data_IF_325225474252
#
_entry.id   IF_325225474252
#
_cell.length_a   1.000
_cell.length_b   1.000
_cell.length_c   1.000
_cell.angle_alpha   90.00
_cell.angle_beta   90.00
_cell.angle_gamma   90.00
#
_symmetry.space_group_name_H-M   'P 1'
#
loop_
_entity.id
_entity.type
_entity.pdbx_description
1 polymer ?
#
# COMPACT_ATOMS: atom_id res chain seq x y z
N UNK A 1 3.81 -18.17 -27.25
CA UNK A 1 4.35 -17.49 -25.80
C UNK A 1 3.32 -17.15 -24.65
N UNK A 2 2.36 -16.36 -25.06
CA UNK A 2 1.10 -16.36 -24.04
C UNK A 2 1.22 -17.51 -23.19
N UNK A 3 0.59 -18.77 -23.97
CA UNK A 3 0.15 -20.27 -23.52
C UNK A 3 1.09 -20.26 -21.95
N UNK A 4 2.08 -20.24 -22.43
CA UNK A 4 3.39 -21.16 -21.39
C UNK A 4 3.40 -19.89 -20.14
N UNK A 5 3.02 -18.71 -20.94
CA UNK A 5 2.57 -18.26 -18.88
C UNK A 5 1.74 -18.39 -18.23
N UNK A 6 0.34 -18.83 -18.54
CA UNK A 6 -0.65 -18.95 -17.91
C UNK A 6 -0.40 -19.96 -17.30
N UNK A 7 0.13 -21.14 -17.73
CA UNK A 7 0.62 -22.79 -17.07
C UNK A 7 1.34 -22.27 -16.02
N UNK A 8 2.26 -21.97 -16.15
CA UNK A 8 3.13 -21.36 -15.11
C UNK A 8 2.52 -20.37 -13.70
N UNK A 9 1.27 -19.80 -13.91
CA UNK A 9 0.76 -19.01 -12.94
C UNK A 9 -0.83 -20.27 -12.10
N UNK A 10 -0.89 -21.49 -13.28
CA UNK A 10 -1.82 -22.22 -12.69
C UNK A 10 -1.07 -23.17 -11.99
N UNK A 11 -0.05 -23.71 -12.14
CA UNK A 11 0.50 -24.56 -11.32
C UNK A 11 0.96 -24.03 -9.99
N UNK A 12 1.69 -22.97 -9.96
CA UNK A 12 1.57 -22.35 -8.47
C UNK A 12 0.68 -22.00 -8.08
N UNK A 13 -0.88 -21.35 -8.45
CA UNK A 13 -1.93 -21.31 -7.58
C UNK A 13 -2.35 -22.59 -6.94
N UNK A 14 -1.83 -23.93 -7.87
CA UNK A 14 -2.20 -25.43 -7.58
C UNK A 14 -1.21 -25.77 -6.42
N UNK A 15 0.13 -25.56 -6.43
CA UNK A 15 0.76 -25.98 -5.01
C UNK A 15 0.86 -24.78 -4.63
N UNK A 16 0.67 -23.74 -4.21
CA UNK A 16 0.05 -23.05 -3.12
C UNK A 16 -1.56 -23.44 -2.29
N UNK A 17 -2.53 -24.20 -3.22
CA UNK A 17 -3.42 -24.33 -2.76
C UNK A 17 -3.40 -25.95 -2.45
N UNK A 18 -2.20 -27.22 -2.61
CA UNK A 18 -1.97 -28.06 -2.14
C UNK A 18 -1.04 -27.99 -0.47
N UNK A 19 -0.42 -26.89 -0.66
CA UNK A 19 0.10 -26.59 0.99
C UNK A 19 -1.08 -26.14 1.72
N UNK A 20 -2.09 -25.35 1.52
CA UNK A 20 -2.95 -25.19 2.19
C UNK A 20 -3.92 -26.23 2.76
N UNK A 21 -3.91 -27.51 2.00
CA UNK A 21 -4.79 -28.57 2.28
C UNK A 21 -3.69 -29.38 3.05
N UNK A 22 -2.67 -29.67 3.11
CA UNK A 22 -1.67 -29.98 3.87
C UNK A 22 -1.87 -30.05 5.56
N UNK A 23 -2.12 -28.42 5.62
CA UNK A 23 -2.34 -28.02 6.89
C UNK A 23 -3.34 -28.39 8.03
N UNK A 24 -4.21 -29.13 7.08
CA UNK A 24 -5.88 -29.41 7.86
C UNK A 24 -6.00 -31.02 8.74
N UNK A 25 -4.92 -31.58 8.85
CA UNK A 25 -4.66 -32.81 8.85
C UNK A 25 -4.30 -33.04 10.53
N UNK A 26 -3.51 -31.85 10.86
CA UNK A 26 -3.08 -31.91 11.95
C UNK A 26 -3.91 -31.85 13.59
N UNK A 27 -4.82 -32.54 13.47
CA UNK A 27 -6.25 -32.54 14.91
C UNK A 27 -5.50 -33.61 15.40
N UNK A 28 -4.54 -33.56 15.95
CA UNK A 28 -3.90 -33.78 17.28
C UNK A 28 -4.39 -32.83 18.68
N UNK A 29 -5.47 -33.55 19.52
CA UNK A 29 -5.66 -33.05 20.54
C UNK A 29 -4.45 -32.81 21.82
N UNK A 30 -3.79 -32.15 21.17
CA UNK A 30 -2.76 -31.52 21.87
C UNK A 30 -3.71 -30.03 22.89
N UNK A 31 -3.42 -30.13 23.91
CA UNK A 31 -4.16 -29.16 25.00
C UNK A 31 -3.61 -27.87 24.30
N UNK A 32 -4.10 -26.78 23.39
CA UNK A 32 -3.96 -25.78 22.67
C UNK A 32 -3.99 -24.54 23.79
N UNK A 33 -2.83 -24.24 24.53
CA UNK A 33 -2.35 -23.47 25.32
C UNK A 33 -2.91 -22.09 24.82
N UNK A 34 -4.01 -21.53 25.20
CA UNK A 34 -4.15 -19.76 24.72
C UNK A 34 -3.16 -19.29 25.14
N UNK A 35 -2.26 -18.49 24.21
CA UNK A 35 -1.27 -17.70 24.22
C UNK A 35 -1.88 -16.24 24.56
N UNK A 36 -1.45 -15.17 25.28
CA UNK A 36 -1.62 -13.68 25.80
C UNK A 36 -3.41 -13.83 25.96
N UNK A 37 -3.76 -14.17 27.16
CA UNK A 37 -4.92 -14.90 27.27
C UNK A 37 -5.89 -13.07 27.72
N UNK A 38 -5.00 -12.31 28.54
CA UNK A 38 -5.25 -11.12 28.91
C UNK A 38 -5.19 -9.93 28.06
N UNK A 39 -4.90 -10.14 26.63
CA UNK A 39 -4.48 -9.30 25.26
C UNK A 39 -5.38 -8.17 25.65
N UNK A 40 -6.55 -8.97 25.67
CA UNK A 40 -7.98 -7.44 24.77
C UNK A 40 -8.17 -7.12 26.52
N UNK A 41 -8.00 -7.43 27.76
CA UNK A 41 -7.91 -6.02 28.80
C UNK A 41 -7.73 -5.01 28.96
N UNK A 42 -6.25 -5.15 28.17
CA UNK A 42 -5.80 -3.95 27.80
C UNK A 42 -6.29 -2.72 26.89
N UNK A 43 -6.71 -1.47 27.02
CA UNK A 43 -6.96 -0.54 26.35
C UNK A 43 -6.32 -0.21 24.98
N UNK A 44 -5.18 0.04 24.85
CA UNK A 44 -4.48 0.42 24.10
C UNK A 44 -3.29 -1.15 24.40
N UNK A 45 -2.89 -1.20 22.46
CA UNK A 45 -2.05 -2.01 22.21
C UNK A 45 -0.85 -1.23 21.62
N UNK A 46 0.33 -0.76 21.86
CA UNK A 46 1.17 -0.71 21.25
C UNK A 46 2.55 -1.94 20.18
N UNK A 47 2.79 -1.22 18.94
CA UNK A 47 3.98 -2.27 18.66
C UNK A 47 4.53 -1.81 16.81
N UNK A 48 5.49 -2.48 16.52
CA UNK A 48 5.73 -2.07 15.22
C UNK A 48 5.63 -2.42 14.01
N UNK A 49 5.62 -1.67 12.85
CA UNK A 49 5.62 -2.62 11.59
C UNK A 49 7.09 -2.53 10.58
N UNK A 50 6.66 -3.11 9.92
CA UNK A 50 7.44 -3.20 8.52
C UNK A 50 6.34 -3.46 6.88
N UNK A 51 6.80 -2.84 6.12
CA UNK A 51 5.92 -2.90 5.06
C UNK A 51 6.53 -2.79 3.82
N UNK A 52 5.69 -3.27 3.13
CA UNK A 52 6.16 -3.52 1.34
C UNK A 52 5.07 -3.00 0.31
N UNK A 53 5.22 -1.54 0.59
CA UNK A 53 4.00 -0.60 -0.69
C UNK A 53 4.64 -1.07 -2.19
N UNK A 54 3.67 -2.03 -2.95
CA UNK A 54 3.39 -1.61 -4.45
C UNK A 54 2.89 -0.61 -4.93
N UNK A 55 3.46 0.70 -4.58
CA UNK A 55 2.90 1.79 -5.57
C UNK A 55 2.67 2.23 -7.37
N UNK A 56 1.45 2.82 -7.47
CA UNK A 56 1.68 3.37 -8.96
C UNK A 56 0.76 4.78 -9.47
N UNK A 57 1.05 5.44 -10.22
CA UNK A 57 -0.15 6.47 -10.12
C UNK A 57 -1.31 5.61 -11.47
N UNK A 58 -2.48 6.80 -10.80
CA UNK A 58 -3.50 6.38 -11.56
C UNK A 58 -3.21 7.50 -12.44
N UNK A 59 -3.43 7.55 -13.82
CA UNK A 59 -3.24 8.90 -14.98
C UNK A 59 -4.52 8.82 -15.31
N UNK A 60 -5.08 10.10 -15.33
CA UNK A 60 -6.17 10.38 -15.98
C UNK A 60 -6.22 11.78 -17.66
N UNK A 61 -5.94 11.70 -18.30
CA UNK A 61 -5.34 12.30 -19.59
C UNK A 61 -6.24 13.19 -19.60
N UNK A 62 -5.70 14.53 -20.03
CA UNK A 62 -6.51 15.48 -21.09
C UNK A 62 -7.20 15.29 -22.08
N UNK A 63 -7.51 16.74 -22.35
CA UNK A 63 -7.79 16.22 -23.71
C UNK A 63 -6.70 17.04 -24.63
N UNK A 64 -6.26 17.83 -24.25
CA UNK A 64 -4.87 18.34 -25.12
C UNK A 64 -4.12 17.35 -25.38
N UNK A 65 -4.14 15.70 -24.68
CA UNK A 65 -3.32 15.00 -24.85
C UNK A 65 -3.89 14.35 -26.38
N UNK A 66 -5.13 13.96 -26.58
CA UNK A 66 -5.41 13.88 -28.28
C UNK A 66 -5.45 14.71 -28.88
N UNK A 67 -5.38 15.58 -29.02
CA UNK A 67 -4.91 16.55 -29.97
C UNK A 67 -2.99 16.76 -29.91
N UNK A 68 -2.30 16.64 -29.21
CA UNK A 68 -0.63 16.47 -30.11
C UNK A 68 -0.42 15.76 -30.66
N UNK A 69 0.57 15.57 -31.52
CA UNK A 69 1.00 14.48 -32.58
C UNK A 69 2.26 14.21 -32.17
N UNK A 70 2.62 14.79 -30.57
CA UNK A 70 4.15 14.53 -30.08
C UNK A 70 4.42 13.17 -29.04
N UNK A 71 3.28 13.70 -28.38
CA UNK A 71 3.19 12.24 -27.42
C UNK A 71 1.76 11.19 -27.97
N UNK A 72 2.91 9.78 -27.59
CA UNK A 72 2.02 8.41 -27.70
C UNK A 72 1.35 8.09 -26.91
N UNK A 73 2.53 7.81 -25.62
CA UNK A 73 2.05 7.18 -24.53
C UNK A 73 2.74 7.47 -23.02
N UNK A 74 1.33 7.70 -22.36
CA UNK A 74 1.52 8.26 -20.95
C UNK A 74 1.75 6.97 -19.96
N UNK A 75 2.55 6.41 -19.25
CA UNK A 75 2.50 5.26 -18.52
C UNK A 75 3.24 5.62 -17.12
N UNK A 76 2.61 4.68 -16.17
CA UNK A 76 3.25 4.72 -14.68
C UNK A 76 3.44 3.18 -14.33
N UNK A 77 4.67 2.56 -14.62
CA UNK A 77 4.97 1.46 -14.11
C UNK A 77 4.62 1.34 -12.38
N UNK A 78 4.19 0.14 -11.93
CA UNK A 78 4.41 0.26 -10.28
C UNK A 78 5.55 -0.16 -10.31
N UNK A 79 6.39 0.65 -8.74
CA UNK A 79 7.54 0.44 -8.36
C UNK A 79 7.22 -0.19 -6.78
N UNK A 80 7.88 -0.84 -6.33
CA UNK A 80 8.17 -1.30 -5.01
C UNK A 80 8.91 -0.24 -3.96
N UNK A 81 8.46 -0.51 -2.87
CA UNK A 81 9.14 0.60 -1.80
C UNK A 81 9.03 -0.12 -0.44
N UNK A 82 9.30 0.66 0.53
CA UNK A 82 9.78 0.00 2.31
C UNK A 82 9.07 0.89 2.97
N UNK A 83 8.54 0.79 4.19
CA UNK A 83 7.66 1.13 4.95
C UNK A 83 8.61 0.67 6.45
N UNK A 84 8.20 1.61 6.94
CA UNK A 84 8.46 1.34 8.93
C UNK A 84 7.69 1.93 9.51
N UNK A 85 6.97 1.69 10.87
CA UNK A 85 6.22 2.59 11.65
C UNK A 85 6.01 1.82 12.94
N UNK A 86 4.91 2.14 13.55
CA UNK A 86 4.33 1.81 14.89
C UNK A 86 3.12 1.98 14.62
N UNK A 87 2.50 0.63 15.37
CA UNK A 87 1.36 0.53 15.91
C UNK A 87 0.81 0.96 16.91
N UNK A 88 -0.54 1.43 16.83
CA UNK A 88 -1.26 1.82 18.00
C UNK A 88 -2.56 1.42 17.90
N UNK A 89 -3.13 0.18 18.78
CA UNK A 89 -4.52 0.00 18.48
C UNK A 89 -5.04 0.27 19.73
N UNK A 90 -6.58 0.93 19.43
CA UNK A 90 -7.30 1.61 20.53
C UNK A 90 -8.33 0.08 20.84
N UNK A 91 -8.66 -0.52 21.90
CA UNK A 91 -10.11 -1.22 22.37
C UNK A 91 -11.40 -0.49 22.09
N UNK A 92 -11.60 -1.05 21.34
CA UNK A 92 -13.54 -0.23 21.88
C UNK A 92 -14.32 -0.93 22.01
N UNK A 93 -14.37 -2.36 21.44
CA UNK A 93 -15.46 -3.29 22.16
C UNK A 93 -15.18 -4.67 21.52
N UNK A 94 -15.61 -5.97 22.14
CA UNK A 94 -15.07 -7.71 21.33
C UNK A 94 -14.68 -7.18 19.89
N UNK A 95 -15.91 -6.65 19.21
CA UNK A 95 -15.28 -6.61 17.45
C UNK A 95 -14.97 -5.59 16.96
N UNK A 96 -14.68 -4.45 17.59
CA UNK A 96 -14.24 -2.89 16.82
C UNK A 96 -13.34 -2.92 17.65
N UNK A 97 -12.11 -2.26 16.91
CA UNK A 97 -10.68 -1.80 17.22
C UNK A 97 -10.24 -0.09 16.47
N UNK A 98 -9.72 0.80 16.77
CA UNK A 98 -9.67 1.65 16.47
C UNK A 98 -7.92 1.57 16.20
N UNK A 99 -7.29 1.90 14.96
CA UNK A 99 -5.92 1.43 15.09
C UNK A 99 -5.53 2.49 14.00
N UNK A 100 -4.25 3.27 14.18
CA UNK A 100 -3.15 4.06 13.61
C UNK A 100 -1.86 3.53 13.52
N UNK A 101 -1.51 3.49 12.38
CA UNK A 101 -0.27 2.81 11.77
C UNK A 101 1.02 4.27 11.69
N UNK A 102 1.29 4.99 12.03
CA UNK A 102 2.07 6.02 11.91
C UNK A 102 3.24 5.69 11.51
N UNK A 103 4.05 5.76 9.97
CA UNK A 103 5.06 5.33 8.96
C UNK A 103 5.68 6.25 8.37
N UNK A 104 7.11 6.15 8.22
CA UNK A 104 7.99 6.44 6.78
C UNK A 104 7.82 5.41 6.15
N UNK A 105 7.41 6.26 5.04
CA UNK A 105 7.88 5.23 3.58
C UNK A 105 8.32 5.42 2.50
N UNK A 106 9.55 4.99 1.79
CA UNK A 106 10.32 4.88 1.17
C UNK A 106 9.79 4.40 0.13
N UNK A 107 9.60 5.72 -0.89
CA UNK A 107 9.08 4.81 -2.41
C UNK A 107 9.07 5.38 -3.65
N UNK A 108 9.30 5.42 -4.67
CA UNK A 108 9.48 5.98 -5.88
C UNK A 108 8.78 5.20 -6.32
N UNK A 109 8.22 6.98 -7.45
CA UNK A 109 7.22 6.96 -8.28
C UNK A 109 7.60 7.21 -9.28
N UNK A 110 7.39 6.19 -10.87
CA UNK A 110 7.78 6.64 -12.09
C UNK A 110 6.64 6.85 -12.92
N UNK A 111 7.07 8.00 -13.49
CA UNK A 111 5.91 8.22 -15.15
C UNK A 111 7.37 7.92 -15.97
N UNK A 112 6.85 7.37 -17.26
CA UNK A 112 7.09 7.58 -18.45
C UNK A 112 6.56 7.63 -19.77
N UNK A 113 6.73 8.37 -20.40
CA UNK A 113 6.50 9.35 -21.69
C UNK A 113 7.02 8.92 -22.87
N UNK A 114 6.32 8.12 -23.57
CA UNK A 114 6.88 7.45 -24.94
C UNK A 114 6.37 8.74 -26.31
N UNK A 115 7.68 9.34 -26.89
CA UNK A 115 7.28 10.42 -27.69
C UNK A 115 6.89 9.38 -29.60
N UNK A 116 6.40 10.18 -29.99
CA UNK A 116 5.91 10.04 -31.74
C UNK A 116 7.30 9.60 -32.13
N UNK A 117 8.28 9.68 -32.07
CA UNK A 117 9.64 9.82 -32.77
C UNK A 117 10.74 8.64 -32.22
N UNK A 118 10.15 7.67 -31.31
CA UNK A 118 10.64 6.95 -30.71
C UNK A 118 12.01 6.75 -29.15
N UNK A 119 11.58 8.10 -29.06
CA UNK A 119 12.30 8.66 -28.13
C UNK A 119 11.58 8.68 -26.58
N UNK A 120 11.92 7.85 -25.90
CA UNK A 120 11.47 7.76 -24.19
C UNK A 120 11.80 8.55 -22.95
N UNK A 121 11.24 8.97 -22.49
CA UNK A 121 11.38 9.67 -21.05
C UNK A 121 11.16 9.08 -20.07
N UNK A 122 11.69 8.78 -18.73
CA UNK A 122 11.76 8.41 -17.88
C UNK A 122 11.83 9.63 -16.51
N UNK A 123 10.38 9.96 -15.89
CA UNK A 123 10.61 10.94 -14.79
C UNK A 123 10.22 9.78 -13.40
N UNK A 124 11.87 9.61 -12.51
CA UNK A 124 11.78 8.86 -11.40
C UNK A 124 11.45 9.70 -10.26
N UNK A 125 10.53 9.86 -9.44
CA UNK A 125 10.18 10.58 -8.17
C UNK A 125 10.36 9.80 -6.86
N UNK A 126 11.51 9.59 -6.59
CA UNK A 126 12.07 9.53 -5.10
C UNK A 126 11.24 10.23 -4.33
N UNK A 127 10.58 9.79 -2.96
CA UNK A 127 10.31 10.49 -2.20
C UNK A 127 9.62 9.79 -0.70
N UNK A 128 10.18 10.42 0.09
CA UNK A 128 9.77 9.93 1.45
C UNK A 128 8.46 10.46 2.21
N UNK A 129 7.86 9.69 2.98
CA UNK A 129 6.40 10.08 3.12
C UNK A 129 6.39 9.91 4.72
N UNK A 130 5.76 10.63 5.23
CA UNK A 130 5.27 10.36 6.35
C UNK A 130 3.92 10.18 6.33
N UNK A 131 3.09 9.21 6.78
CA UNK A 131 1.36 8.66 6.70
C UNK A 131 0.85 8.43 7.89
N UNK A 132 -0.01 9.42 8.02
CA UNK A 132 -0.34 8.73 9.78
C UNK A 132 -2.13 8.21 8.69
N UNK A 133 -2.32 6.80 8.85
CA UNK A 133 -3.49 6.03 8.99
C UNK A 133 -4.50 6.01 10.31
N UNK A 134 -5.98 6.97 10.04
CA UNK A 134 -7.22 6.05 10.56
C UNK A 134 -7.98 5.18 10.44
N UNK A 135 -7.89 4.30 10.97
CA UNK A 135 -8.45 2.81 10.40
C UNK A 135 -9.71 2.12 11.69
N UNK A 136 -10.42 1.84 11.30
CA UNK A 136 -11.46 1.27 11.94
C UNK A 136 -11.32 -0.41 11.91
N UNK A 137 -11.04 -1.05 12.68
CA UNK A 137 -10.66 -2.37 12.29
C UNK A 137 -12.26 -3.00 13.06
N UNK A 138 -12.59 -4.38 12.22
CA UNK A 138 -13.92 -4.91 12.80
C UNK A 138 -12.87 -6.50 12.75
N UNK A 139 -13.02 -6.74 13.89
CA UNK A 139 -12.03 -8.21 14.05
C UNK A 139 -13.29 -9.46 14.32
N UNK A 140 -12.82 -10.59 13.98
CA UNK A 140 -13.91 -11.56 14.28
C UNK A 140 -13.39 -12.64 15.65
N UNK A 141 -14.59 -13.24 16.53
CA UNK A 141 -14.01 -14.31 17.15
C UNK A 141 -12.81 -14.68 17.39
N UNK A 142 -11.58 -14.64 18.36
CA UNK A 142 -10.71 -15.51 18.56
C UNK A 142 -10.98 -16.73 18.31
N UNK A 143 -10.38 -17.27 17.59
CA UNK A 143 -10.42 -19.29 17.46
C UNK A 143 -9.37 -19.65 17.91
N UNK A 144 -9.03 -20.12 19.00
CA UNK A 144 -7.44 -20.54 19.91
C UNK A 144 -6.63 -19.72 19.87
N UNK A 145 -5.73 -19.80 18.64
CA UNK A 145 -4.49 -18.44 18.76
C UNK A 145 -4.51 -17.39 17.96
N UNK A 146 -5.56 -17.88 16.85
CA UNK A 146 -5.84 -16.81 15.47
C UNK A 146 -7.10 -16.32 15.49
N UNK A 147 -6.89 -15.00 14.86
CA UNK A 147 -8.15 -14.27 14.46
C UNK A 147 -8.02 -13.75 13.39
N UNK A 148 -8.88 -13.52 12.46
CA UNK A 148 -8.94 -12.65 11.68
C UNK A 148 -9.60 -11.64 11.68
N UNK A 149 -8.97 -10.26 10.79
CA UNK A 149 -9.99 -8.98 11.16
C UNK A 149 -10.23 -8.59 9.53
N UNK A 150 -11.00 -6.98 9.38
CA UNK A 150 -11.21 -6.54 8.18
C UNK A 150 -10.65 -4.75 8.74
N UNK A 151 -10.28 -4.37 7.92
CA UNK A 151 -9.95 -3.02 8.51
C UNK A 151 -10.45 -1.99 7.20
N UNK A 152 -10.85 -0.57 7.56
CA UNK A 152 -11.09 0.62 6.76
C UNK A 152 -10.90 1.88 7.36
N UNK A 153 -10.57 2.87 6.47
CA UNK A 153 -10.51 4.33 6.99
C UNK A 153 -10.08 5.12 5.64
N UNK A 154 -9.02 5.90 6.59
CA UNK A 154 -8.29 7.18 5.81
C UNK A 154 -7.01 7.47 6.31
N UNK A 155 -5.78 7.63 5.71
CA UNK A 155 -4.85 7.83 5.92
C UNK A 155 -4.22 8.98 5.02
N UNK A 156 -3.63 10.37 5.68
CA UNK A 156 -3.48 11.23 5.36
C UNK A 156 -1.72 11.03 5.29
N UNK A 157 -1.41 11.77 4.08
CA UNK A 157 0.33 11.63 3.72
C UNK A 157 1.02 13.08 3.21
N UNK A 158 2.42 13.06 3.70
CA UNK A 158 3.19 14.00 3.66
C UNK A 158 3.99 14.06 3.27
N UNK A 159 4.71 14.31 1.87
CA UNK A 159 5.93 14.50 1.36
C UNK A 159 7.16 15.08 2.47
N UNK A 160 7.69 14.35 2.79
CA UNK A 160 8.97 15.23 3.31
C UNK A 160 10.40 15.63 2.70
N UNK A 161 10.51 15.70 1.49
CA UNK A 161 11.57 15.95 0.69
C UNK A 161 12.29 17.23 0.16
N UNK A 162 13.20 16.80 1.10
CA UNK A 162 14.08 18.14 1.48
C UNK A 162 14.81 18.66 -0.18
N UNK A 163 14.70 17.23 -0.96
CA UNK A 163 15.61 17.85 -2.21
C UNK A 163 14.63 18.39 -3.43
N UNK A 164 13.49 19.04 -2.97
CA UNK A 164 12.75 19.57 -3.80
C UNK A 164 13.19 20.83 -3.90
N UNK A 165 14.24 21.35 -2.98
CA UNK A 165 14.22 22.92 -3.71
C UNK A 165 16.15 22.73 -4.33
N UNK A 166 16.11 22.13 -4.67
CA UNK A 166 17.87 21.62 -5.35
C UNK A 166 17.59 20.99 -7.15
N UNK A 167 16.35 20.80 -7.53
CA UNK A 167 16.10 20.56 -8.15
C UNK A 167 14.72 21.10 -9.27
N UNK A 168 14.76 22.28 -9.26
CA UNK A 168 13.67 23.19 -9.70
C UNK A 168 14.36 23.91 -10.89
N UNK A 169 14.20 22.61 -11.86
CA UNK A 169 14.50 22.63 -13.21
C UNK A 169 13.02 22.73 -14.00
N UNK A 170 12.64 23.19 -15.05
CA UNK A 170 11.33 23.89 -15.76
C UNK A 170 10.59 22.59 -16.21
N UNK A 171 11.45 21.37 -15.90
CA UNK A 171 11.06 20.28 -16.73
C UNK A 171 10.71 18.85 -16.04
N UNK A 172 10.46 19.18 -14.69
CA UNK A 172 9.93 17.72 -14.21
C UNK A 172 8.16 18.13 -13.79
N UNK A 173 7.77 16.68 -13.39
CA UNK A 173 6.23 16.27 -12.85
C UNK A 173 6.35 17.12 -11.84
N UNK A 174 5.41 18.10 -11.38
CA UNK A 174 5.24 19.01 -10.55
C UNK A 174 3.79 18.21 -9.54
N UNK A 175 4.12 17.76 -8.48
CA UNK A 175 3.14 17.16 -7.33
C UNK A 175 2.63 17.72 -6.12
N UNK A 176 1.68 17.73 -5.72
CA UNK A 176 1.46 17.82 -4.29
C UNK A 176 2.47 16.90 -3.35
N UNK A 177 2.58 17.88 -2.17
CA UNK A 177 3.63 17.13 -1.53
C UNK A 177 2.77 16.80 -0.01
N UNK A 178 1.07 16.83 -0.56
CA UNK A 178 0.05 16.03 0.60
C UNK A 178 -0.56 15.23 -0.34
N UNK A 179 -0.67 13.74 0.56
CA UNK A 179 -1.52 13.00 -0.65
C UNK A 179 -3.54 12.41 0.71
N UNK A 180 -4.32 11.82 0.56
CA UNK A 180 -5.37 11.50 1.06
C UNK A 180 -5.95 10.32 0.60
N UNK A 181 -5.78 9.27 1.49
CA UNK A 181 -5.89 8.21 0.84
C UNK A 181 -7.32 7.31 1.53
N UNK A 182 -8.07 6.55 0.65
CA UNK A 182 -9.21 5.82 1.49
C UNK A 182 -8.45 4.59 1.63
N UNK A 183 -8.53 3.48 2.40
CA UNK A 183 -7.54 2.48 3.06
C UNK A 183 -8.95 1.57 3.34
N UNK A 184 -8.25 0.35 2.88
CA UNK A 184 -9.35 -0.79 3.25
C UNK A 184 -8.35 -2.07 2.98
N UNK A 185 -8.64 -3.42 3.90
CA UNK A 185 -7.65 -4.34 3.98
C UNK A 185 -8.04 -5.43 4.93
N UNK A 186 -7.71 -6.81 5.01
CA UNK A 186 -7.47 -7.65 5.40
C UNK A 186 -6.58 -8.44 6.06
N UNK A 187 -7.00 -8.88 7.40
CA UNK A 187 -5.42 -9.45 8.09
C UNK A 187 -5.93 -10.51 9.20
N UNK A 188 -4.86 -11.23 9.39
CA UNK A 188 -4.65 -12.59 10.68
C UNK A 188 -4.11 -12.14 11.32
N UNK A 189 -4.04 -12.71 12.89
CA UNK A 189 -3.54 -11.90 13.98
C UNK A 189 -3.57 -13.74 14.51
N UNK A 190 -2.18 -13.81 14.76
CA UNK A 190 -1.67 -14.95 15.44
C UNK A 190 -0.49 -14.54 16.18
N UNK A 191 -1.68 -15.01 17.66
CA UNK A 191 -1.06 -14.96 18.97
C UNK A 191 -0.12 -16.06 19.28
N UNK A 192 0.85 -15.53 19.31
CA UNK A 192 2.26 -15.86 20.45
C UNK A 192 2.36 -16.32 21.58
N UNK A 193 3.76 -17.10 21.88
CA UNK A 193 3.84 -17.16 23.36
C UNK A 193 4.12 -15.73 24.03
N UNK A 194 4.67 -14.68 23.41
CA UNK A 194 4.94 -13.58 23.85
C UNK A 194 4.94 -12.28 23.20
N UNK A 195 4.32 -12.11 22.09
CA UNK A 195 4.08 -11.09 20.25
C UNK A 195 2.81 -11.80 20.48
N UNK A 196 1.96 -10.45 19.63
CA UNK A 196 0.61 -10.77 18.47
C UNK A 196 1.81 -10.46 17.38
N UNK A 197 1.88 -11.38 16.36
CA UNK A 197 2.46 -11.46 14.75
C UNK A 197 0.99 -10.91 13.93
N UNK A 198 0.84 -10.34 13.35
CA UNK A 198 -0.22 -9.39 12.02
C UNK A 198 -0.02 -9.20 10.98
N UNK A 199 -0.04 -10.41 10.18
CA UNK A 199 0.28 -10.62 8.58
C UNK A 199 -1.01 -9.57 7.97
N UNK A 200 -1.18 -8.78 7.03
CA UNK A 200 -2.23 -7.67 6.57
C UNK A 200 -1.82 -7.11 5.41
N UNK A 201 -2.70 -7.45 4.26
CA UNK A 201 -2.99 -7.01 2.79
C UNK A 201 -4.28 -5.30 2.69
N UNK A 202 -2.99 -4.56 2.37
CA UNK A 202 -4.07 -3.24 2.81
C UNK A 202 -4.29 -2.93 1.09
N UNK A 203 -5.18 -2.17 0.39
CA UNK A 203 -5.52 -1.30 -0.46
C UNK A 203 -5.44 -0.10 0.10
N UNK A 204 -4.60 1.26 -0.67
CA UNK A 204 -4.91 2.53 -0.72
C UNK A 204 -5.45 2.98 -2.14
N UNK A 205 -5.86 4.05 -2.02
CA UNK A 205 -6.56 4.43 -3.04
C UNK A 205 -6.64 6.23 -3.12
N UNK A 206 -5.67 6.75 -3.55
CA UNK A 206 -5.64 8.21 -3.75
C UNK A 206 -6.98 9.21 -3.76
N UNK A 207 -7.72 10.25 -2.73
CA UNK A 207 -8.96 10.66 -3.71
C UNK A 207 -8.36 12.09 -4.10
N UNK A 208 -7.14 12.71 -3.61
CA UNK A 208 -6.69 13.76 -4.24
C UNK A 208 -6.02 13.64 -5.60
N UNK A 209 -6.18 14.81 -6.09
CA UNK A 209 -5.39 15.54 -7.50
C UNK A 209 -3.84 15.45 -7.16
N UNK A 210 -3.04 15.03 -7.35
CA UNK A 210 -1.72 15.10 -6.83
C UNK A 210 -1.35 16.10 -7.91
N UNK A 211 -1.85 16.27 -8.83
CA UNK A 211 -1.15 16.27 -10.10
C UNK A 211 -1.02 18.68 -9.91
N UNK A 212 0.08 18.79 -10.52
CA UNK A 212 0.24 20.16 -10.49
C UNK A 212 0.48 20.39 -11.55
N UNK A 213 -0.39 21.82 -12.12
CA UNK A 213 0.08 22.13 -14.16
C UNK A 213 0.98 23.25 -13.72
N UNK A 214 2.60 23.11 -14.31
CA UNK A 214 3.47 23.86 -14.67
C UNK A 214 2.79 24.02 -15.89
N UNK A 215 3.38 25.38 -16.01
CA UNK A 215 3.22 26.00 -17.32
C UNK A 215 4.67 25.83 -18.34
N UNK A 216 5.57 25.85 -17.69
CA UNK A 216 6.97 25.43 -18.74
C UNK A 216 7.34 24.20 -18.95
N UNK A 217 6.01 23.37 -18.59
CA UNK A 217 6.34 22.02 -18.95
C UNK A 217 5.29 21.31 -20.05
N UNK A 218 5.67 20.98 -21.09
CA UNK A 218 4.55 20.98 -22.36
C UNK A 218 4.13 19.74 -22.65
N UNK A 219 5.08 18.74 -21.71
CA UNK A 219 4.74 17.23 -21.72
C UNK A 219 3.63 17.08 -20.40
N UNK A 220 3.49 17.92 -19.21
CA UNK A 220 2.76 17.88 -18.13
C UNK A 220 1.37 18.23 -18.85
N UNK A 221 1.17 18.97 -19.64
CA UNK A 221 -0.50 19.31 -20.36
C UNK A 221 -1.29 18.15 -20.92
N UNK A 222 -0.51 17.04 -21.04
CA UNK A 222 -0.96 15.86 -21.42
C UNK A 222 -1.83 15.32 -20.15
N UNK A 223 -1.46 15.51 -19.09
CA UNK A 223 -2.45 14.89 -17.73
C UNK A 223 -3.71 15.82 -16.90
N UNK A 224 -4.49 15.44 -16.73
CA UNK A 224 -5.68 15.95 -16.08
C UNK A 224 -5.72 15.50 -14.72
N UNK A 225 -5.76 14.08 -14.55
CA UNK A 225 -5.72 14.11 -13.07
C UNK A 225 -4.83 13.06 -12.53
N UNK A 226 -3.84 13.32 -11.43
CA UNK A 226 -2.90 12.04 -11.10
C UNK A 226 -2.95 11.70 -9.79
N UNK A 227 -3.86 10.32 -9.34
CA UNK A 227 -3.98 9.66 -8.25
C UNK A 227 -3.12 8.99 -7.63
N UNK A 228 -3.06 8.13 -6.70
CA UNK A 228 -1.75 7.04 -6.33
C UNK A 228 -3.07 6.35 -5.73
N UNK A 229 -2.13 5.01 -6.00
CA UNK A 229 -3.08 3.69 -6.01
C UNK A 229 -1.54 2.54 -5.61
N UNK A 230 -2.06 1.92 -4.24
CA UNK A 230 -1.06 1.39 -3.76
C UNK A 230 -1.77 -0.16 -2.87
N UNK A 231 -0.55 -1.08 -3.40
CA UNK A 231 -0.90 -2.49 -2.40
C UNK A 231 0.06 -2.43 -1.36
N UNK A 232 -0.39 -3.22 -0.17
CA UNK A 232 0.73 -2.93 0.71
C UNK A 232 0.95 -4.26 1.68
N UNK A 233 1.70 -4.70 1.73
CA UNK A 233 1.55 -6.23 2.83
C UNK A 233 2.47 -5.62 3.97
N UNK A 234 1.53 -6.06 4.69
CA UNK A 234 2.29 -5.34 6.32
C UNK A 234 2.57 -6.82 7.22
N UNK A 235 3.78 -6.46 7.54
CA UNK A 235 3.85 -7.23 9.05
C UNK A 235 3.94 -6.75 10.34
N UNK A 236 3.45 -6.93 11.15
CA UNK A 236 2.85 -5.93 12.13
C UNK A 236 3.24 -7.07 13.66
N UNK A 237 4.20 -6.21 14.82
CA UNK A 237 4.29 -7.27 16.35
C UNK A 237 3.91 -6.35 17.24
N UNK A 238 2.93 -6.73 17.97
CA UNK A 238 2.29 -5.73 18.84
C UNK A 238 2.55 -6.97 20.22
#
# INVERSE_FOLDING_TARGET
LLHLRWQKVIVGALLLGQAILFSANAQTSSYYRKHLEHYDDKPVHYGFLFALPVTRFGIVHSNTFLTQDTLNRITAPATAGFRMGFVVNGYLNDSWDIRTTPSVSLYDRRVQYEYAKGSTRNELREATWIEIPVLFKYKSQRRMNTRMYMLGGMTFGFETNVRKRLRQGSDFLNTRGSDLTVDYGFGLEQFLAYTKFSPEIRFSHGILNLFRSNDLNTASNGIRRLTSHTVTIYLMFE
#
